data_IF_134264459381
#
_entry.id   IF_134264459381
#
_cell.length_a   1.000
_cell.length_b   1.000
_cell.length_c   1.000
_cell.angle_alpha   90.00
_cell.angle_beta   90.00
_cell.angle_gamma   90.00
#
_symmetry.space_group_name_H-M   'P 1'
#
loop_
_entity.id
_entity.type
_entity.pdbx_description
1 polymer ?
#
# COMPACT_ATOMS: atom_id res chain seq x y z
N UNK A 1 2.21 25.80 -21.39
CA UNK A 1 2.25 24.51 -20.55
C UNK A 1 1.38 25.01 -18.92
N UNK A 2 0.43 24.79 -18.65
CA UNK A 2 -0.25 25.02 -17.52
C UNK A 2 -0.28 23.95 -16.74
N UNK A 3 0.79 24.32 -15.41
CA UNK A 3 0.76 23.48 -14.12
C UNK A 3 -0.45 23.43 -13.99
N UNK A 4 -0.91 22.20 -13.39
CA UNK A 4 -2.57 21.76 -13.14
C UNK A 4 -1.88 20.81 -11.76
N UNK A 5 -1.58 21.97 -10.70
CA UNK A 5 -1.72 22.06 -9.33
C UNK A 5 -2.93 21.80 -9.20
N UNK A 6 -3.22 20.25 -9.03
CA UNK A 6 -5.12 19.64 -8.62
C UNK A 6 -5.19 19.16 -7.61
N UNK A 7 -3.74 19.95 -6.13
CA UNK A 7 -4.10 19.48 -4.85
C UNK A 7 -4.45 20.69 -4.16
N UNK A 8 -4.82 21.01 -3.41
CA UNK A 8 -5.11 22.33 -1.97
C UNK A 8 -3.86 21.89 -1.26
N UNK A 9 -3.69 23.37 -0.74
CA UNK A 9 -2.44 23.62 0.15
C UNK A 9 -2.31 22.59 1.42
N UNK A 10 -3.71 22.39 2.18
CA UNK A 10 -4.51 21.41 2.85
C UNK A 10 -3.90 20.08 3.16
N UNK A 11 -3.42 19.44 1.59
CA UNK A 11 -2.85 18.10 1.48
C UNK A 11 -1.10 17.87 1.34
N UNK A 12 -0.93 19.27 1.43
CA UNK A 12 0.69 19.40 1.36
C UNK A 12 1.23 18.19 2.07
N UNK A 13 1.46 18.08 3.28
CA UNK A 13 1.89 17.46 4.38
C UNK A 13 2.03 15.61 3.82
N UNK A 14 1.03 15.29 2.88
CA UNK A 14 0.84 14.03 2.42
C UNK A 14 1.26 13.96 1.03
N UNK A 15 1.05 14.87 0.45
CA UNK A 15 1.71 15.11 -1.22
C UNK A 15 3.46 14.99 -1.51
N UNK A 16 3.87 16.15 -0.31
CA UNK A 16 5.24 15.93 -0.56
C UNK A 16 5.89 14.74 0.45
N UNK A 17 5.24 13.80 0.73
CA UNK A 17 6.61 12.68 1.22
C UNK A 17 5.74 11.25 0.77
N UNK A 18 4.35 11.60 0.01
CA UNK A 18 4.17 10.52 -0.32
C UNK A 18 4.65 10.06 -2.01
N UNK A 19 5.05 8.37 -2.25
CA UNK A 19 5.91 8.27 -3.39
C UNK A 19 4.76 7.93 -4.39
N UNK A 20 3.62 8.26 -4.08
CA UNK A 20 2.76 7.91 -5.82
C UNK A 20 2.29 9.47 -6.08
N UNK A 21 1.75 10.16 -5.37
CA UNK A 21 1.71 11.53 -5.62
C UNK A 21 2.82 12.63 -6.59
N UNK A 22 3.89 12.14 -6.43
CA UNK A 22 5.04 13.34 -6.99
C UNK A 22 5.93 12.28 -7.19
N UNK A 23 6.82 12.80 -8.67
CA UNK A 23 8.05 12.16 -8.84
C UNK A 23 9.29 12.42 -8.41
N UNK A 24 9.50 13.35 -7.84
CA UNK A 24 10.30 14.08 -6.74
C UNK A 24 10.52 12.62 -5.83
N UNK A 25 9.10 12.14 -5.02
CA UNK A 25 9.62 11.60 -3.79
C UNK A 25 9.17 9.97 -4.34
N UNK A 26 9.15 9.51 -5.91
CA UNK A 26 9.13 8.14 -5.77
C UNK A 26 10.39 7.93 -5.75
N UNK A 27 11.40 8.65 -5.85
CA UNK A 27 12.82 7.80 -6.03
C UNK A 27 13.36 8.23 -4.66
N UNK A 28 12.76 8.72 -3.58
CA UNK A 28 13.18 9.54 -2.02
C UNK A 28 12.78 8.57 -1.24
N UNK A 29 11.30 8.18 -1.07
CA UNK A 29 10.18 7.77 -0.08
C UNK A 29 9.80 6.55 -0.44
N UNK A 30 9.49 5.61 0.12
CA UNK A 30 9.11 4.29 0.08
C UNK A 30 7.84 4.15 0.64
N UNK A 31 6.92 3.15 -0.02
CA UNK A 31 5.65 2.43 0.50
C UNK A 31 5.62 1.20 0.71
N UNK A 32 4.65 0.77 1.03
CA UNK A 32 5.06 -0.72 1.21
C UNK A 32 3.28 -1.22 1.16
N UNK A 33 2.99 -2.24 0.08
CA UNK A 33 1.91 -2.61 0.01
C UNK A 33 1.51 -3.80 1.30
N UNK A 34 0.69 -4.10 2.03
CA UNK A 34 0.91 -5.38 3.01
C UNK A 34 -0.38 -5.92 2.10
N UNK A 35 -0.63 -7.24 2.35
CA UNK A 35 -1.57 -8.23 1.40
C UNK A 35 -2.77 -8.89 2.33
N UNK A 36 -3.13 -7.99 2.81
CA UNK A 36 -4.57 -8.28 3.91
C UNK A 36 -5.74 -8.62 3.12
N UNK A 37 -6.14 -8.12 2.02
CA UNK A 37 -7.68 -8.16 1.35
C UNK A 37 -7.19 -9.09 0.29
N UNK A 38 -7.51 -10.58 0.24
CA UNK A 38 -7.64 -11.56 -0.57
C UNK A 38 -8.91 -11.66 -1.33
N UNK A 39 -10.58 -10.93 -0.79
CA UNK A 39 -11.53 -10.87 -1.51
C UNK A 39 -11.67 -9.45 -2.54
N UNK A 40 -12.59 -10.01 -3.78
CA UNK A 40 -12.71 -8.65 -4.68
C UNK A 40 -14.72 -9.02 -4.74
N UNK A 41 -15.04 -7.97 -5.00
CA UNK A 41 -16.61 -7.74 -5.28
C UNK A 41 -17.04 -7.60 -6.80
N UNK A 42 -15.70 -7.27 -7.43
CA UNK A 42 -15.94 -7.00 -9.07
C UNK A 42 -14.84 -7.93 -9.89
N UNK A 43 -15.21 -8.96 -11.26
CA UNK A 43 -14.30 -9.29 -11.79
C UNK A 43 -13.65 -8.40 -12.97
N UNK A 44 -13.20 -7.83 -13.06
CA UNK A 44 -12.30 -7.33 -14.32
C UNK A 44 -12.00 -8.59 -15.57
N UNK A 45 -12.16 -7.98 -16.84
CA UNK A 45 -11.95 -8.62 -18.15
C UNK A 45 -10.25 -9.27 -18.04
N UNK A 46 -9.66 -8.49 -17.02
CA UNK A 46 -7.72 -8.39 -17.60
C UNK A 46 -7.81 -9.31 -16.06
N UNK A 47 -8.43 -9.18 -15.03
CA UNK A 47 -7.70 -9.94 -13.96
C UNK A 47 -7.48 -11.14 -13.85
N UNK A 48 -6.26 -11.50 -13.37
CA UNK A 48 -6.09 -12.59 -12.76
C UNK A 48 -5.49 -12.23 -11.42
N UNK A 49 -6.21 -12.81 -10.75
CA UNK A 49 -6.02 -12.91 -9.12
C UNK A 49 -5.19 -14.41 -8.64
N UNK A 50 -3.81 -14.01 -8.17
CA UNK A 50 -3.29 -15.36 -7.57
C UNK A 50 -2.63 -14.99 -6.17
N UNK A 51 -2.03 -16.73 -5.50
CA UNK A 51 -1.18 -15.86 -5.09
C UNK A 51 0.21 -16.78 -5.83
N UNK A 52 1.61 -15.66 -5.88
CA UNK A 52 2.37 -15.86 -7.03
C UNK A 52 3.64 -15.59 -6.41
N UNK A 53 4.68 -16.38 -6.54
CA UNK A 53 5.76 -15.81 -5.74
C UNK A 53 7.39 -15.39 -7.20
N UNK A 54 6.70 -16.16 -8.29
CA UNK A 54 7.88 -15.85 -9.41
C UNK A 54 7.10 -14.22 -10.47
N UNK A 55 5.66 -14.32 -10.40
CA UNK A 55 5.31 -13.37 -11.62
C UNK A 55 5.17 -11.92 -11.08
N UNK A 56 5.60 -11.08 -11.78
CA UNK A 56 5.13 -9.89 -10.99
C UNK A 56 4.24 -8.73 -11.83
N UNK A 57 3.01 -9.45 -11.08
CA UNK A 57 1.62 -8.38 -11.54
C UNK A 57 0.53 -8.02 -10.81
N UNK A 58 0.42 -7.00 -11.05
CA UNK A 58 -0.91 -6.37 -10.46
C UNK A 58 -2.10 -7.25 -10.12
N UNK A 59 -2.15 -7.49 -8.45
CA UNK A 59 -3.12 -7.68 -8.32
C UNK A 59 -2.78 -9.54 -7.38
N UNK A 60 -1.40 -9.90 -7.54
CA UNK A 60 -0.35 -10.95 -7.09
C UNK A 60 -0.19 -10.36 -6.06
N UNK A 61 0.02 -11.32 -4.82
CA UNK A 61 0.57 -11.12 -3.45
C UNK A 61 1.49 -12.65 -3.61
N UNK A 62 2.40 -12.63 -2.70
CA UNK A 62 3.27 -13.76 -2.24
C UNK A 62 2.69 -14.61 -1.41
N UNK A 63 1.61 -14.36 -0.47
CA UNK A 63 0.94 -14.38 0.98
C UNK A 63 0.14 -13.88 0.90
N UNK A 64 -0.96 -14.13 1.75
CA UNK A 64 -2.31 -13.57 2.25
C UNK A 64 -1.31 -13.15 3.73
N UNK A 65 -1.55 -12.12 4.65
CA UNK A 65 -1.08 -11.59 6.05
C UNK A 65 -2.69 -11.69 6.50
N UNK A 66 -2.33 -12.22 8.05
CA UNK A 66 -3.22 -11.51 9.00
C UNK A 66 -3.03 -9.96 9.15
N UNK A 67 -3.74 -9.30 9.82
CA UNK A 67 -3.14 -7.96 10.42
C UNK A 67 -2.39 -7.98 11.30
N UNK A 68 -2.33 -9.12 12.07
CA UNK A 68 -1.37 -8.63 13.26
C UNK A 68 0.41 -9.34 12.38
N UNK A 69 0.07 -10.05 11.27
CA UNK A 69 1.40 -10.25 10.63
C UNK A 69 1.36 -9.40 10.18
N UNK A 70 0.57 -8.39 9.09
CA UNK A 70 1.22 -7.16 8.67
C UNK A 70 1.95 -6.27 9.28
N UNK A 71 1.11 -6.35 10.68
CA UNK A 71 1.68 -5.19 11.40
C UNK A 71 3.19 -5.28 11.82
N UNK A 72 3.60 -6.47 12.61
CA UNK A 72 5.19 -7.08 12.28
C UNK A 72 5.88 -6.89 11.12
N UNK A 73 5.14 -7.23 9.96
CA UNK A 73 6.18 -6.80 8.77
C UNK A 73 6.49 -5.60 8.44
N UNK A 74 5.36 -4.82 8.75
CA UNK A 74 5.40 -3.36 8.42
C UNK A 74 6.25 -2.59 9.77
N UNK A 75 6.21 -3.64 11.35
CA UNK A 75 7.34 -3.08 11.97
C UNK A 75 9.17 -3.23 12.01
N UNK A 76 9.20 -4.41 11.15
CA UNK A 76 10.17 -4.69 10.49
C UNK A 76 11.00 -3.84 9.34
N UNK A 77 10.07 -3.66 8.46
CA UNK A 77 10.47 -2.43 7.29
C UNK A 77 10.44 -0.82 7.64
N UNK A 78 10.09 -0.77 9.21
CA UNK A 78 10.18 0.72 9.92
C UNK A 78 11.36 0.55 10.63
N UNK A 79 12.16 -0.32 10.89
CA UNK A 79 13.16 -0.79 11.07
C UNK A 79 14.47 -0.55 10.89
N UNK A 80 14.29 -1.15 9.61
CA UNK A 80 15.68 -1.09 8.05
C UNK A 80 15.49 0.51 7.56
N UNK A 81 15.72 1.67 8.65
CA UNK A 81 15.51 2.31 8.31
C UNK A 81 17.23 3.21 7.46
N UNK A 82 18.28 2.20 7.42
CA UNK A 82 19.28 2.53 6.27
C UNK A 82 19.04 2.38 4.96
N UNK A 83 18.22 1.43 4.75
CA UNK A 83 17.38 0.95 3.27
C UNK A 83 16.27 1.65 2.96
N UNK A 84 15.41 2.23 3.43
CA UNK A 84 14.43 2.53 2.71
C UNK A 84 13.67 3.76 3.86
N UNK A 85 13.01 5.18 3.27
CA UNK A 85 12.67 5.97 4.15
C UNK A 85 11.38 5.94 4.04
N UNK A 86 10.92 4.76 4.50
CA UNK A 86 9.32 4.15 4.52
C UNK A 86 8.10 5.41 5.11
N UNK A 87 7.74 5.95 4.35
CA UNK A 87 6.43 7.07 4.86
C UNK A 87 4.97 6.59 4.56
N UNK A 88 4.77 5.35 3.69
CA UNK A 88 3.51 4.99 3.47
C UNK A 88 3.35 3.77 3.58
N UNK A 89 2.15 3.37 4.23
CA UNK A 89 1.64 1.85 4.24
C UNK A 89 0.31 2.12 3.64
N UNK A 90 0.02 1.04 2.81
CA UNK A 90 -1.01 0.57 2.09
C UNK A 90 -1.94 -0.71 1.71
N UNK A 91 -2.71 -0.39 2.21
CA UNK A 91 -3.52 -2.23 1.56
C UNK A 91 -3.91 -1.80 0.08
N UNK A 92 -3.61 -3.15 -0.61
CA UNK A 92 -3.56 -2.38 -2.57
C UNK A 92 -4.31 -4.05 -2.90
N UNK A 93 -4.57 -5.00 -2.12
CA UNK A 93 -5.00 -5.99 -2.15
C UNK A 93 -4.24 -7.53 -2.23
N UNK A 94 -3.95 -8.74 -2.42
CA UNK A 94 -4.39 -9.05 -4.20
C UNK A 94 -6.07 -8.98 -4.50
N UNK A 95 -7.04 -9.08 -3.65
CA UNK A 95 -8.57 -8.28 -3.94
C UNK A 95 -8.63 -6.82 -4.11
N UNK A 96 -10.30 -6.37 -3.25
CA UNK A 96 -10.25 -5.20 -3.31
C UNK A 96 -9.84 -4.71 -2.13
N UNK A 97 -9.35 -3.45 -1.74
CA UNK A 97 -9.28 -3.65 -0.17
C UNK A 97 -10.62 -3.20 0.44
N UNK A 98 -11.49 -2.84 0.02
CA UNK A 98 -12.72 -2.14 0.86
C UNK A 98 -13.87 -3.37 0.84
N UNK A 99 -13.77 -4.24 0.13
CA UNK A 99 -14.31 -5.68 0.23
C UNK A 99 -13.65 -6.60 0.96
N UNK A 100 -12.76 -6.59 2.08
CA UNK A 100 -12.15 -7.09 2.86
C UNK A 100 -12.51 -6.29 4.75
N UNK A 101 -12.79 -6.94 5.70
CA UNK A 101 -12.66 -6.18 7.00
C UNK A 101 -11.19 -6.20 7.78
N UNK A 102 -10.47 -7.38 7.33
CA UNK A 102 -9.08 -7.54 7.60
C UNK A 102 -8.58 -6.05 7.43
N UNK A 103 -8.72 -5.21 6.12
CA UNK A 103 -8.15 -4.14 5.65
C UNK A 103 -8.71 -2.94 6.98
N UNK A 104 -9.64 -2.94 7.64
CA UNK A 104 -9.86 -1.44 8.62
C UNK A 104 -9.26 -2.33 9.78
N UNK A 105 -9.71 -3.61 10.17
CA UNK A 105 -8.93 -4.00 11.58
C UNK A 105 -7.60 -3.82 11.04
N UNK A 106 -6.90 -3.58 10.18
CA UNK A 106 -5.12 -3.62 10.15
C UNK A 106 -4.89 -2.16 10.12
N UNK A 107 -5.44 -1.02 9.29
CA UNK A 107 -5.25 0.24 9.54
C UNK A 107 -5.90 0.49 10.96
N UNK A 108 -6.57 0.00 11.84
CA UNK A 108 -7.05 0.51 12.99
C UNK A 108 -5.78 0.23 13.81
N UNK A 109 -5.12 -1.00 13.58
CA UNK A 109 -3.75 -1.66 14.08
C UNK A 109 -2.58 -0.63 14.15
N UNK A 110 -2.54 -0.53 12.80
CA UNK A 110 -1.59 0.79 12.62
C UNK A 110 -1.86 2.13 13.35
N UNK A 111 -2.78 2.76 13.19
CA UNK A 111 -3.00 4.11 13.79
C UNK A 111 -2.73 3.64 15.00
N UNK A 112 -2.96 2.87 16.04
CA UNK A 112 -2.44 2.71 17.34
C UNK A 112 -1.38 2.67 17.84
N UNK A 113 -0.63 2.57 17.17
CA UNK A 113 1.12 2.67 17.16
C UNK A 113 1.58 4.25 17.13
#
# INVERSE_FOLDING_TARGET
>A
MRSFNYFSDEYNHVTKVHPCFSHACHAKYARIHIPVAPRCNIQCNYCERGLNTYVQKPGFASKILTPFDALKAVERAVEDKDKYELSVVGVAGPGDALANEETIAELKLLRLR
#
